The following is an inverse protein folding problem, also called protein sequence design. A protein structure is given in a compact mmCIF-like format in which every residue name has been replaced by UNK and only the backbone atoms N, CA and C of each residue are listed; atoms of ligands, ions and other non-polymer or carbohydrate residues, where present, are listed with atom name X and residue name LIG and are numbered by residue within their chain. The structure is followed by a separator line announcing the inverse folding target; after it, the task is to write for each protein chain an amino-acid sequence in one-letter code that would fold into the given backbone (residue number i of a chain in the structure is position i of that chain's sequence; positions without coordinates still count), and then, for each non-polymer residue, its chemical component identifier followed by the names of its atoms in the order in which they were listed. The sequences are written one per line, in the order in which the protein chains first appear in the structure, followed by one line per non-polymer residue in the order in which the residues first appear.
data_IF_429762884758
#
_entry.id   IF_429762884758
#
_cell.length_a   1.000
_cell.length_b   1.000
_cell.length_c   1.000
_cell.angle_alpha   90.00
_cell.angle_beta   90.00
_cell.angle_gamma   90.00
#
_symmetry.space_group_name_H-M   'P 1'
#
loop_
_entity.id
_entity.type
_entity.pdbx_description
1 polymer ?
#
# COMPACT_ATOMS: atom_id res chain seq x y z
N UNK A 1 -30.39 -5.74 -3.15
CA UNK A 1 -28.58 -6.04 -2.45
C UNK A 1 -28.64 -6.91 -3.22
N UNK A 2 -27.71 -6.90 -4.16
CA UNK A 2 -26.56 -7.80 -4.35
C UNK A 2 -25.12 -8.28 -3.88
N UNK A 3 -25.28 -9.06 -2.83
CA UNK A 3 -24.00 -9.31 -2.27
C UNK A 3 -22.98 -9.25 -3.26
N UNK A 4 -22.14 -8.23 -2.87
CA UNK A 4 -20.67 -7.91 -3.46
C UNK A 4 -19.98 -9.07 -3.01
N UNK A 5 -19.44 -9.06 -4.71
CA UNK A 5 -17.83 -10.32 -4.26
C UNK A 5 -16.93 -10.09 -3.28
N UNK A 6 -16.60 -9.25 -2.88
CA UNK A 6 -15.88 -8.93 -1.25
C UNK A 6 -16.47 -9.53 -0.48
N UNK A 7 -17.74 -9.56 -0.15
CA UNK A 7 -18.55 -10.15 0.74
C UNK A 7 -18.32 -11.81 0.69
N UNK A 8 -18.37 -11.91 -0.41
CA UNK A 8 -17.57 -13.49 -0.33
C UNK A 8 -16.52 -14.00 -0.01
N UNK A 9 -15.25 -13.30 0.03
CA UNK A 9 -14.42 -13.49 0.84
C UNK A 9 -14.11 -13.85 2.07
N UNK A 10 -15.00 -14.82 3.04
CA UNK A 10 -15.27 -15.45 3.98
C UNK A 10 -13.75 -16.09 5.03
N UNK A 11 -12.87 -15.88 4.52
CA UNK A 11 -11.62 -15.70 5.16
C UNK A 11 -9.72 -15.82 4.16
N UNK A 12 -9.23 -14.68 4.42
CA UNK A 12 -8.07 -15.31 3.74
C UNK A 12 -7.68 -16.56 4.57
N UNK A 13 -7.10 -17.86 4.42
CA UNK A 13 -6.25 -18.16 5.56
C UNK A 13 -5.13 -18.14 5.24
N UNK A 14 -5.11 -16.65 5.95
CA UNK A 14 -3.31 -16.34 6.23
C UNK A 14 -2.97 -16.90 7.71
N UNK A 15 -1.82 -17.34 8.12
CA UNK A 15 -0.72 -17.12 9.38
C UNK A 15 -0.56 -16.43 9.71
N UNK A 16 -0.80 -14.96 9.12
CA UNK A 16 -0.18 -13.78 10.04
C UNK A 16 -0.72 -13.72 11.05
N UNK A 17 -0.25 -12.86 12.13
CA UNK A 17 -1.10 -12.45 13.32
C UNK A 17 -0.47 -11.41 13.32
N UNK A 18 -1.04 -10.47 14.21
CA UNK A 18 -0.61 -8.88 14.83
C UNK A 18 0.88 -8.76 14.71
N UNK A 19 1.26 -9.47 15.82
CA UNK A 19 2.81 -9.24 15.80
C UNK A 19 3.76 -9.35 14.72
N UNK A 20 3.47 -10.39 14.35
CA UNK A 20 4.37 -10.52 12.59
C UNK A 20 4.05 -9.28 11.58
N UNK A 21 2.78 -9.13 11.74
CA UNK A 21 2.29 -7.99 10.85
C UNK A 21 2.87 -6.78 11.48
N UNK A 22 3.00 -6.39 12.29
CA UNK A 22 3.82 -5.24 13.01
C UNK A 22 5.09 -4.90 13.03
N UNK A 23 5.84 -6.37 13.11
CA UNK A 23 7.03 -6.75 12.96
C UNK A 23 7.43 -6.81 11.36
N UNK A 24 6.85 -6.85 10.25
CA UNK A 24 6.79 -6.99 8.74
C UNK A 24 6.89 -5.08 8.55
N UNK A 25 5.22 -4.70 8.87
CA UNK A 25 5.03 -3.66 8.49
C UNK A 25 4.44 -2.19 10.01
N UNK A 26 5.62 -2.20 10.36
CA UNK A 26 5.87 -0.79 11.09
C UNK A 26 5.28 0.39 11.30
N UNK A 27 5.23 0.96 10.15
CA UNK A 27 4.64 1.81 9.42
C UNK A 27 2.85 1.74 10.20
N UNK A 28 2.87 0.64 9.95
CA UNK A 28 1.14 0.51 10.54
C UNK A 28 0.95 1.48 12.18
N UNK A 29 1.87 1.37 12.98
CA UNK A 29 2.00 2.34 14.04
C UNK A 29 2.10 4.03 14.09
N UNK A 30 2.45 4.00 13.19
CA UNK A 30 2.47 5.62 12.76
C UNK A 30 0.68 6.26 11.72
N UNK A 31 -0.06 5.40 11.94
CA UNK A 31 -1.41 5.50 11.68
C UNK A 31 -1.93 6.12 12.73
N UNK A 32 -2.03 7.33 13.15
CA UNK A 32 -2.22 8.18 14.67
C UNK A 32 -3.78 7.94 14.82
N UNK A 33 -4.77 7.80 13.77
CA UNK A 33 -6.76 7.38 13.52
C UNK A 33 -6.55 5.99 14.54
N UNK A 34 -6.86 5.89 15.63
CA UNK A 34 -7.08 4.56 16.05
C UNK A 34 -7.97 3.40 15.44
N UNK A 35 -9.06 4.32 14.56
CA UNK A 35 -9.98 3.39 13.55
C UNK A 35 -9.49 3.02 12.33
N UNK A 36 -8.43 4.08 11.70
CA UNK A 36 -8.02 3.54 10.88
C UNK A 36 -7.03 2.25 10.93
N UNK A 37 -6.25 2.76 11.76
CA UNK A 37 -5.14 1.81 11.84
C UNK A 37 -5.29 0.34 12.83
N UNK A 38 -6.61 -0.06 13.39
CA UNK A 38 -7.38 -0.92 13.32
C UNK A 38 -8.03 -1.24 12.47
N UNK A 39 -8.74 -0.61 11.52
CA UNK A 39 -9.08 -1.46 10.32
C UNK A 39 -8.25 -1.65 9.28
N UNK A 40 -7.07 -1.51 9.07
CA UNK A 40 -5.71 -1.32 8.25
C UNK A 40 -5.38 -2.76 8.75
N UNK A 41 -4.95 -3.30 9.75
CA UNK A 41 -4.44 -4.31 10.59
C UNK A 41 -5.63 -5.41 9.93
N UNK A 42 -6.95 -5.00 10.36
CA UNK A 42 -7.83 -6.04 10.12
C UNK A 42 -7.63 -6.25 8.55
N UNK A 43 -7.14 -5.45 7.62
CA UNK A 43 -7.35 -5.91 6.28
C UNK A 43 -6.49 -6.86 5.79
N UNK A 44 -5.42 -6.44 6.62
CA UNK A 44 -4.29 -7.87 6.54
C UNK A 44 -4.28 -9.27 6.99
N UNK A 45 -4.76 -8.83 8.06
CA UNK A 45 -5.13 -10.19 8.68
C UNK A 45 -6.79 -10.80 7.94
N UNK A 46 -7.54 -10.24 8.20
CA UNK A 46 -8.43 -10.80 6.89
C UNK A 46 -8.45 -11.04 5.30
N UNK A 47 -7.51 -10.41 4.76
CA UNK A 47 -7.41 -9.91 3.03
C UNK A 47 -6.25 -9.76 2.25
N UNK A 48 -5.43 -9.81 3.85
CA UNK A 48 -3.71 -10.11 2.77
C UNK A 48 -3.71 -11.67 2.17
N UNK A 49 -3.11 -11.59 1.10
CA UNK A 49 -2.88 -13.04 0.70
C UNK A 49 -1.30 -12.87 0.46
N UNK A 50 -0.62 -14.77 0.82
CA UNK A 50 0.74 -14.67 1.70
C UNK A 50 1.42 -14.23 0.26
N UNK A 51 1.04 -14.41 -0.53
CA UNK A 51 1.63 -13.93 -2.05
C UNK A 51 2.11 -12.69 -1.95
N UNK A 52 1.51 -11.48 -1.62
CA UNK A 52 1.50 -9.96 -1.31
C UNK A 52 3.38 -10.44 -0.95
N UNK A 53 3.84 -10.84 0.17
CA UNK A 53 5.07 -11.06 0.57
C UNK A 53 6.20 -11.39 -0.11
N UNK A 54 5.83 -12.04 -1.15
CA UNK A 54 6.75 -12.83 -2.02
C UNK A 54 6.75 -12.43 -2.96
N UNK A 55 5.68 -11.70 -4.19
CA UNK A 55 6.04 -11.85 -5.25
C UNK A 55 6.65 -10.42 -5.88
N UNK A 56 7.25 -10.15 -6.67
CA UNK A 56 7.82 -8.59 -7.19
C UNK A 56 6.89 -7.82 -7.74
N UNK A 57 7.27 -6.71 -7.54
CA UNK A 57 5.99 -5.36 -8.06
C UNK A 57 5.43 -4.89 -9.40
N UNK A 58 6.61 -5.90 -10.29
CA UNK A 58 6.03 -5.72 -11.91
C UNK A 58 6.61 -6.94 -12.51
N UNK A 59 5.79 -7.88 -12.68
CA UNK A 59 6.23 -9.16 -13.82
C UNK A 59 7.06 -8.57 -15.25
N UNK A 60 7.02 -7.79 -15.69
CA UNK A 60 7.37 -7.26 -16.99
C UNK A 60 8.97 -6.86 -16.73
N UNK A 61 9.59 -5.95 -15.31
CA UNK A 61 10.54 -5.56 -15.05
C UNK A 61 10.95 -3.78 -15.14
N UNK A 62 9.90 -3.44 -16.29
CA UNK A 62 10.17 -1.92 -16.91
C UNK A 62 10.05 -0.66 -16.09
N UNK A 63 9.13 -1.14 -14.84
CA UNK A 63 8.79 0.39 -14.47
C UNK A 63 9.52 0.22 -13.01
N UNK A 64 9.80 -1.00 -12.76
CA UNK A 64 10.17 -1.18 -11.08
C UNK A 64 11.83 -0.99 -10.74
N UNK A 65 12.26 -0.28 -9.76
CA UNK A 65 13.71 -0.74 -9.02
C UNK A 65 14.13 -1.89 -9.20
N UNK A 66 15.38 -2.31 -9.06
CA UNK A 66 15.94 -3.46 -9.58
C UNK A 66 15.32 -4.64 -8.46
N UNK A 67 15.59 -4.24 -7.41
CA UNK A 67 14.90 -4.60 -5.95
C UNK A 67 13.80 -4.83 -5.27
N UNK A 68 12.36 -4.46 -6.61
CA UNK A 68 11.40 -4.53 -6.39
C UNK A 68 11.18 -5.55 -7.36
N UNK A 69 12.02 -6.24 -8.43
CA UNK A 69 11.62 -7.15 -9.63
C UNK A 69 12.00 -8.59 -9.64
N UNK A 70 12.32 -9.01 -7.95
CA UNK A 70 12.61 -10.09 -7.17
C UNK A 70 11.88 -10.21 -6.37
N UNK A 71 12.20 -11.59 -5.37
CA UNK A 71 11.32 -12.06 -4.00
C UNK A 71 11.07 -10.65 -3.36
N UNK A 72 10.11 -10.42 -2.49
CA UNK A 72 9.88 -9.17 -1.38
C UNK A 72 9.54 -8.05 -2.50
N UNK A 73 9.60 -8.30 -3.62
CA UNK A 73 9.44 -6.73 -4.62
C UNK A 73 8.34 -5.91 -4.11
N UNK A 74 6.91 -6.80 -4.38
CA UNK A 74 5.45 -5.77 -3.60
C UNK A 74 5.63 -5.26 -2.37
N UNK A 75 6.22 -6.11 -1.49
CA UNK A 75 6.41 -5.42 -0.40
C UNK A 75 7.00 -4.29 -0.30
N UNK A 76 8.42 -4.41 -0.55
CA UNK A 76 9.35 -3.02 -0.72
C UNK A 76 8.77 -2.08 -1.38
N UNK A 77 8.07 -2.12 -2.34
CA UNK A 77 7.12 -0.93 -3.17
C UNK A 77 6.40 -0.87 -2.51
N UNK A 78 5.77 -1.33 -1.69
CA UNK A 78 4.46 -0.88 -0.68
C UNK A 78 5.14 0.39 0.53
N UNK A 79 6.17 -0.53 1.14
CA UNK A 79 7.10 0.55 2.11
C UNK A 79 7.40 2.08 1.39
N UNK A 80 8.13 1.84 -0.01
CA UNK A 80 8.29 3.20 -0.79
C UNK A 80 7.58 3.97 -1.00
N UNK A 81 6.28 3.50 -1.45
CA UNK A 81 5.21 4.61 -1.65
C UNK A 81 4.88 4.83 -0.25
N UNK A 82 5.02 4.48 0.79
CA UNK A 82 4.61 5.06 1.52
C UNK A 82 5.68 5.82 2.31
N UNK A 83 7.04 5.74 2.22
CA UNK A 83 7.79 7.01 2.61
C UNK A 83 7.82 7.91 1.31
N UNK A 84 7.53 8.09 0.40
CA UNK A 84 7.20 8.40 -0.41
C UNK A 84 5.91 9.63 -0.12
N UNK A 85 5.25 8.86 0.21
CA UNK A 85 3.86 9.42 0.60
C UNK A 85 4.23 10.14 1.44
N UNK A 86 4.75 10.05 3.07
CA UNK A 86 4.78 10.65 3.86
C UNK A 86 6.13 12.16 3.56
N UNK A 87 7.00 12.24 2.53
CA UNK A 87 7.33 13.74 1.84
C UNK A 87 6.65 14.33 1.23
N UNK A 88 5.59 13.78 0.56
CA UNK A 88 5.03 14.34 -0.43
C UNK A 88 3.74 15.15 0.57
N UNK A 89 3.27 14.42 1.51
CA UNK A 89 1.46 14.72 2.42
C UNK A 89 2.43 16.14 3.37
N UNK A 90 3.97 15.66 4.41
CA UNK A 90 3.75 16.83 4.58
C UNK A 90 3.88 18.16 4.01
N UNK A 91 4.51 18.49 3.22
CA UNK A 91 4.12 19.69 2.28
C UNK A 91 2.55 19.94 1.89
N UNK A 92 1.99 19.33 1.89
CA UNK A 92 0.41 19.21 1.66
C UNK A 92 -0.61 19.98 2.75
N UNK A 93 -0.44 19.18 3.98
CA UNK A 93 -0.41 19.22 5.05
C UNK A 93 -0.27 20.84 5.68
N UNK A 94 1.24 21.25 5.32
CA UNK A 94 1.75 22.47 5.93
C UNK A 94 0.84 23.72 5.22
N UNK A 95 0.53 23.36 3.95
CA UNK A 95 -0.03 24.15 3.18
C UNK A 95 -1.92 23.97 3.29
N UNK A 96 -2.16 23.64 4.18
CA UNK A 96 -3.81 23.56 4.79
C UNK A 96 -4.78 22.62 3.73
N UNK A 97 -3.85 21.82 2.91
CA UNK A 97 -4.25 20.85 1.35
C UNK A 97 -5.06 19.56 1.56
N UNK A 98 -4.43 19.25 3.14
CA UNK A 98 -4.41 17.93 3.51
C UNK A 98 -4.76 18.39 5.00
N UNK A 99 -5.89 17.29 5.75
CA UNK A 99 -5.97 16.99 6.90
C UNK A 99 -5.29 15.69 7.49
N UNK A 100 -4.94 16.04 9.03
CA UNK A 100 -4.61 14.71 9.82
C UNK A 100 -5.16 13.60 9.32
N UNK A 101 -6.28 13.88 9.83
CA UNK A 101 -7.79 12.80 9.39
C UNK A 101 -7.28 12.01 7.74
N UNK A 102 -7.28 12.85 6.71
CA UNK A 102 -6.95 12.10 5.70
C UNK A 102 -5.50 11.73 4.95
N UNK A 103 -4.55 12.28 5.65
CA UNK A 103 -3.12 12.20 6.18
C UNK A 103 -3.01 10.83 6.22
N UNK A 104 -3.41 9.89 7.22
CA UNK A 104 -3.27 9.09 7.96
C UNK A 104 -4.56 8.09 7.02
N UNK A 105 -5.39 8.21 6.31
CA UNK A 105 -5.92 7.64 5.58
C UNK A 105 -5.17 7.44 4.38
N UNK A 106 -4.22 8.12 4.14
CA UNK A 106 -3.53 7.68 2.83
C UNK A 106 -2.48 7.22 3.30
N UNK A 107 -1.69 7.06 4.50
CA UNK A 107 -0.92 6.08 5.00
C UNK A 107 -1.61 4.43 4.99
N UNK A 108 -2.66 4.71 5.07
CA UNK A 108 -3.00 3.30 4.79
C UNK A 108 -3.44 2.95 3.90
N UNK A 109 -3.94 3.62 2.60
CA UNK A 109 -4.11 3.52 1.31
C UNK A 109 -2.19 3.05 0.94
N UNK A 110 -1.70 3.79 1.46
CA UNK A 110 -0.23 3.20 0.83
C UNK A 110 -0.11 1.58 1.02
N UNK A 111 -0.02 1.08 2.44
CA UNK A 111 0.07 0.17 2.56
C UNK A 111 -0.52 -0.96 1.97
N UNK A 112 -2.21 -0.80 1.84
CA UNK A 112 -2.83 -1.69 0.94
C UNK A 112 -3.14 -2.11 -0.26
N UNK A 113 -2.79 -0.66 -1.16
CA UNK A 113 -3.24 -0.41 -2.06
C UNK A 113 -2.73 -1.43 -3.45
N UNK A 114 -1.81 -2.13 -3.47
CA UNK A 114 -1.01 -3.15 -4.19
C UNK A 114 -1.29 -4.92 -3.71
N UNK A 115 -2.20 -4.81 -2.41
CA UNK A 115 -2.24 -6.03 -1.52
C UNK A 115 -3.02 -7.30 -2.27
N UNK A 116 -3.92 -6.95 -3.30
CA UNK A 116 -4.38 -7.99 -3.71
C UNK A 116 -4.04 -7.77 -5.97
N UNK A 117 -2.98 -7.32 -5.66
CA UNK A 117 -2.00 -6.99 -7.25
C UNK A 117 -2.76 -8.50 -8.13
N UNK A 118 -2.49 -9.51 -7.68
CA UNK A 118 -3.13 -10.81 -8.64
C UNK A 118 -4.44 -10.86 -8.50
N UNK A 119 -5.51 -10.38 -8.58
CA UNK A 119 -6.96 -10.06 -8.23
C UNK A 119 -7.96 -10.63 -7.14
N UNK A 120 -8.90 -11.02 -7.25
CA UNK A 120 -9.92 -11.99 -6.12
C UNK A 120 -9.13 -12.94 -5.80
N UNK A 121 -8.79 -13.51 -4.79
CA UNK A 121 -8.48 -14.30 -3.96
C UNK A 121 -9.09 -15.68 -4.56
N UNK A 122 -10.37 -16.13 -4.80
CA UNK A 122 -11.35 -17.19 -5.35
C UNK A 122 -10.89 -17.12 -6.76
N UNK A 123 -10.21 -16.18 -7.62
CA UNK A 123 -9.49 -16.34 -8.66
C UNK A 123 -8.06 -15.65 -9.11
N UNK A 124 -7.55 -16.26 -8.44
CA UNK A 124 -6.10 -15.64 -8.06
C UNK A 124 -5.84 -15.67 -9.68
N UNK A 125 -4.92 -14.91 -10.27
CA UNK A 125 -4.21 -14.89 -11.91
C UNK A 125 -2.62 -15.25 -11.56
N UNK A 126 -2.38 -15.58 -12.25
CA UNK A 126 -0.76 -15.66 -12.37
C UNK A 126 0.03 -14.18 -12.56
N UNK A 127 -0.51 -13.51 -12.77
CA UNK A 127 -0.10 -12.13 -12.94
C UNK A 127 -0.95 -11.04 -12.86
N UNK A 128 -0.14 -9.60 -12.69
CA UNK A 128 -1.40 -8.82 -12.32
C UNK A 128 -2.19 -8.26 -12.92
N UNK A 129 -3.49 -8.29 -12.39
CA UNK A 129 -4.54 -7.97 -13.12
C UNK A 129 -4.67 -6.45 -13.06
N UNK A 130 -6.03 -5.90 -14.56
CA UNK A 130 -5.69 -4.18 -14.24
C UNK A 130 -6.41 -3.75 -13.22
N UNK A 131 -7.77 -4.40 -12.65
CA UNK A 131 -8.75 -3.69 -11.74
C UNK A 131 -8.04 -4.42 -10.56
N UNK A 132 -6.76 -4.63 -9.93
CA UNK A 132 -6.45 -4.93 -8.61
C UNK A 132 -6.60 -3.26 -7.96
N UNK A 133 -6.64 -2.05 -8.28
CA UNK A 133 -7.26 -1.33 -8.01
C UNK A 133 -8.83 -1.47 -7.22
N UNK A 134 -9.24 -1.61 -8.41
CA UNK A 134 -11.08 -1.43 -7.77
C UNK A 134 -11.12 -2.46 -6.71
N UNK A 135 -10.28 -3.70 -6.76
CA UNK A 135 -10.68 -4.93 -5.89
C UNK A 135 -9.93 -4.25 -4.56
N UNK A 136 -9.19 -4.29 -4.33
CA UNK A 136 -7.94 -3.17 -3.27
C UNK A 136 -9.28 -2.70 -2.46
N UNK A 137 -9.83 -1.39 -3.56
CA UNK A 137 -11.09 -0.56 -2.63
C UNK A 137 -11.91 -1.20 -2.32
N UNK A 138 -12.63 -2.14 -2.91
CA UNK A 138 -13.74 -3.01 -2.58
C UNK A 138 -13.80 -3.76 -0.98
N UNK A 139 -12.59 -4.37 -0.80
CA UNK A 139 -12.32 -4.66 0.44
C UNK A 139 -11.89 -3.96 1.28
N UNK A 140 -10.92 -2.69 0.99
CA UNK A 140 -11.15 -1.66 1.93
C UNK A 140 -12.35 -1.05 2.48
N UNK A 141 -13.67 -0.79 1.53
CA UNK A 141 -14.92 -0.29 1.70
C UNK A 141 -15.68 -1.41 2.28
N UNK A 142 -15.44 -2.73 1.81
CA UNK A 142 -17.13 -3.74 2.27
C UNK A 142 -16.48 -4.65 3.63
N UNK A 143 -15.50 -5.13 3.57
CA UNK A 143 -15.08 -6.26 4.55
C UNK A 143 -14.15 -5.39 5.39
N UNK A 144 -13.70 -4.08 5.62
CA UNK A 144 -13.53 -3.53 6.58
C UNK A 144 -13.85 -1.95 6.72
N UNK A 145 -14.04 -1.02 7.43
CA UNK A 145 -14.63 0.04 7.45
C UNK A 145 -13.42 1.05 7.82
N UNK A 146 -12.57 0.91 6.51
CA UNK A 146 -11.86 2.28 6.21
C UNK A 146 -12.45 3.26 5.69
N UNK A 147 -12.24 4.49 5.84
CA UNK A 147 -12.85 5.42 5.44
C UNK A 147 -12.80 5.81 3.84
N UNK A 148 -13.51 6.84 3.27
CA UNK A 148 -13.36 6.87 1.71
C UNK A 148 -12.20 7.60 1.43
N UNK A 149 -11.49 8.64 2.41
CA UNK A 149 -9.87 8.94 2.17
C UNK A 149 -8.95 7.57 1.92
N UNK A 150 -9.41 6.42 2.51
CA UNK A 150 -8.58 5.59 2.07
C UNK A 150 -8.85 4.74 0.56
N UNK A 151 -10.03 4.31 0.74
CA UNK A 151 -10.66 3.30 -0.54
C UNK A 151 -10.15 3.91 -1.43
N UNK A 152 -11.04 5.64 -1.57
CA UNK A 152 -11.13 6.46 -2.98
C UNK A 152 -9.31 6.38 -3.63
N UNK A 153 -8.94 6.62 -2.44
CA UNK A 153 -7.11 6.31 -2.82
C UNK A 153 -6.60 5.52 -3.54
N UNK A 154 -6.70 4.33 -3.27
CA UNK A 154 -6.41 3.16 -3.58
C UNK A 154 -7.48 2.73 -5.23
N UNK A 155 -8.56 3.36 -4.91
CA UNK A 155 -9.83 3.30 -6.28
C UNK A 155 -8.59 4.21 -7.28
N UNK A 156 -7.95 4.72 -6.73
CA UNK A 156 -7.59 6.29 -7.89
C UNK A 156 -6.21 5.79 -8.30
N UNK A 157 -5.43 5.32 -7.71
CA UNK A 157 -4.06 4.82 -7.61
C UNK A 157 -3.15 4.98 -9.00
N UNK A 158 -3.66 4.02 -9.33
CA UNK A 158 -3.03 3.38 -11.00
C UNK A 158 -3.51 4.71 -12.02
N UNK A 159 -4.20 5.49 -11.53
CA UNK A 159 -4.89 6.65 -12.49
C UNK A 159 -5.47 6.46 -13.41
N UNK A 160 -4.52 6.78 -15.34
CA UNK A 160 -4.92 6.67 -16.41
C UNK A 160 -4.21 5.19 -16.79
N UNK A 161 -3.95 4.16 -15.87
CA UNK A 161 -3.45 3.20 -16.16
C UNK A 161 -3.93 1.88 -15.85
N UNK A 162 -5.07 1.93 -14.76
CA UNK A 162 -6.17 0.90 -14.49
C UNK A 162 -6.97 0.75 -14.84
N UNK A 163 -7.94 0.22 -14.37
CA UNK A 163 -9.36 -0.09 -14.18
C UNK A 163 -10.24 0.32 -13.20
N UNK A 164 -9.48 1.30 -12.19
CA UNK A 164 -10.14 2.33 -11.15
C UNK A 164 -10.85 3.67 -12.10
N UNK A 165 -11.07 4.50 -11.12
CA UNK A 165 -11.45 5.86 -11.48
C UNK A 165 -10.06 6.86 -11.13
N UNK A 166 -9.90 7.95 -12.20
CA UNK A 166 -8.72 8.94 -12.37
C UNK A 166 -8.81 9.59 -11.19
N UNK A 167 -7.80 10.22 -10.32
CA UNK A 167 -8.20 11.22 -8.91
C UNK A 167 -9.01 12.05 -9.16
N UNK A 168 -9.93 12.30 -8.53
CA UNK A 168 -10.59 13.79 -8.38
C UNK A 168 -11.10 14.60 -7.22
N UNK A 169 -9.78 14.29 -6.31
CA UNK A 169 -9.59 15.09 -5.36
C UNK A 169 -7.67 15.25 -4.90
N UNK A 170 -7.60 16.00 -4.34
CA UNK A 170 -6.76 16.37 -3.64
C UNK A 170 -5.50 15.52 -3.29
N UNK A 171 -5.97 14.79 -2.42
CA UNK A 171 -5.31 13.39 -1.49
C UNK A 171 -5.80 11.95 -2.50
N UNK A 172 -6.47 11.88 -3.76
CA UNK A 172 -6.05 11.08 -4.68
C UNK A 172 -5.30 11.04 -5.48
N UNK A 173 -5.31 12.44 -5.90
CA UNK A 173 -3.86 12.91 -6.73
C UNK A 173 -2.72 12.72 -5.91
N UNK A 174 -2.58 13.25 -4.99
CA UNK A 174 -1.06 13.26 -3.80
C UNK A 174 -1.44 11.82 -3.82
N UNK A 175 -2.06 10.75 -3.48
CA UNK A 175 -1.60 9.38 -3.18
C UNK A 175 -0.95 8.77 -4.56
N UNK A 176 -1.74 8.97 -5.51
CA UNK A 176 -1.82 8.66 -7.03
C UNK A 176 -0.43 8.94 -7.60
N UNK A 177 0.13 10.04 -7.33
CA UNK A 177 1.62 11.10 -7.58
C UNK A 177 2.48 10.33 -6.48
N UNK A 178 2.48 9.49 -5.64
CA UNK A 178 3.02 9.21 -4.44
C UNK A 178 3.55 7.90 -4.98
N UNK A 179 2.71 6.86 -5.42
CA UNK A 179 2.42 5.73 -6.23
C UNK A 179 3.13 5.58 -7.31
N UNK A 180 2.97 6.65 -8.28
CA UNK A 180 3.55 6.91 -9.41
C UNK A 180 4.97 7.48 -9.48
N UNK A 181 5.63 8.08 -8.80
CA UNK A 181 6.87 8.49 -8.04
C UNK A 181 7.79 7.47 -7.65
N UNK A 182 7.28 6.63 -6.54
CA UNK A 182 7.59 5.68 -6.17
C UNK A 182 8.23 4.61 -7.38
N UNK A 183 8.11 4.30 -8.21
CA UNK A 183 7.62 3.58 -9.36
C UNK A 183 9.03 4.27 -10.07
N UNK A 184 9.23 5.04 -10.34
CA UNK A 184 10.37 5.64 -11.17
C UNK A 184 11.39 5.52 -10.46
N UNK A 185 12.10 4.96 -11.43
CA UNK A 185 13.92 4.69 -11.62
C UNK A 185 14.51 5.61 -11.55
N UNK A 186 13.91 6.68 -12.62
CA UNK A 186 14.84 7.96 -13.21
C UNK A 186 14.80 8.91 -11.80
N UNK A 187 14.07 8.57 -11.27
CA UNK A 187 14.30 9.58 -9.89
C UNK A 187 14.97 9.32 -8.27
N UNK A 188 15.58 7.58 -8.82
CA UNK A 188 16.40 7.10 -8.20
C UNK A 188 15.28 5.86 -7.68
N UNK A 189 15.50 5.43 -6.06
CA UNK A 189 15.20 4.08 -5.15
C UNK A 189 14.63 4.67 -3.76
N UNK A 190 13.20 5.10 -3.71
CA UNK A 190 13.11 5.70 -2.82
C UNK A 190 13.58 4.50 -1.19
N UNK A 191 13.61 5.03 -0.25
CA UNK A 191 14.25 4.83 1.02
C UNK A 191 12.95 4.03 1.70
N UNK A 192 13.25 2.72 2.61
CA UNK A 192 12.56 2.17 3.34
C UNK A 192 12.48 2.26 4.31
N UNK A 193 11.87 2.31 5.63
CA UNK A 193 12.06 2.49 7.00
C UNK A 193 11.99 1.05 7.70
N UNK A 194 12.47 0.73 8.75
CA UNK A 194 12.58 -0.33 9.29
C UNK A 194 12.38 -1.67 8.84
N UNK A 195 12.94 -2.02 7.69
CA UNK A 195 12.77 -3.31 7.14
C UNK A 195 12.78 -4.65 8.02
N UNK A 196 12.26 -5.51 7.78
CA UNK A 196 12.34 -6.54 8.48
C UNK A 196 13.18 -7.59 7.90
N UNK A 197 13.83 -8.49 8.74
CA UNK A 197 15.04 -9.60 8.20
C UNK A 197 14.84 -9.99 6.69
N UNK A 198 14.04 -10.82 6.58
CA UNK A 198 13.64 -11.04 5.33
C UNK A 198 13.77 -10.08 4.37
N UNK A 199 13.73 -9.17 4.29
CA UNK A 199 13.96 -8.08 2.95
C UNK A 199 15.45 -7.97 3.30
N UNK A 200 16.12 -8.17 4.25
CA UNK A 200 17.26 -7.61 4.14
C UNK A 200 18.30 -8.58 4.15
N UNK A 201 18.29 -9.78 4.30
CA UNK A 201 19.00 -11.14 4.00
C UNK A 201 18.72 -11.21 2.18
N UNK A 202 17.69 -11.14 1.88
CA UNK A 202 17.79 -11.07 0.39
C UNK A 202 18.11 -10.19 -0.50
N UNK A 203 17.85 -8.46 0.15
CA UNK A 203 18.51 -7.20 -0.35
C UNK A 203 19.39 -6.63 1.00
N UNK A 204 20.92 -6.76 1.28
CA UNK A 204 21.94 -6.31 2.27
C UNK A 204 21.93 -4.90 1.99
N UNK A 205 22.06 -4.73 0.52
CA UNK A 205 22.09 -2.77 0.15
C UNK A 205 20.89 -2.20 0.28
N UNK A 206 19.37 -2.69 0.83
CA UNK A 206 18.81 -1.61 0.48
C UNK A 206 18.36 -0.26 1.22
N UNK A 207 17.96 0.53 0.39
CA UNK A 207 18.01 1.91 0.69
C UNK A 207 17.04 2.03 1.94
N UNK A 208 17.82 2.50 3.11
CA UNK A 208 16.86 2.92 4.23
C UNK A 208 17.04 4.56 4.99
N UNK A 209 15.88 4.82 4.94
CA UNK A 209 16.03 5.87 6.19
C UNK A 209 16.48 5.88 7.68
N UNK A 210 16.81 6.27 8.74
CA UNK A 210 16.65 6.99 9.76
C UNK A 210 15.59 6.47 10.38
N UNK A 211 15.77 6.07 12.08
CA UNK A 211 14.67 6.63 12.65
C UNK A 211 14.56 8.17 12.97
N UNK A 212 15.12 9.11 13.19
CA UNK A 212 15.12 10.45 13.07
C UNK A 212 14.71 10.82 11.87
N UNK A 213 15.13 10.49 10.98
CA UNK A 213 14.56 11.36 9.39
C UNK A 213 13.27 11.16 9.42
N UNK A 214 12.98 9.55 9.71
CA UNK A 214 11.80 8.99 9.48
C UNK A 214 10.82 10.26 10.55
N UNK A 215 10.97 10.25 11.54
CA UNK A 215 10.21 11.16 12.63
C UNK A 215 9.93 12.49 12.16
N UNK A 216 10.97 12.65 11.71
CA UNK A 216 10.73 14.39 11.07
C UNK A 216 9.59 14.38 9.60
N UNK A 217 9.69 13.18 9.02
CA UNK A 217 8.05 13.16 7.78
C UNK A 217 6.83 12.81 8.69
N UNK A 218 6.68 12.38 10.11
CA UNK A 218 5.21 11.92 10.64
C UNK A 218 4.74 13.49 11.11
#
# INVERSE_FOLDING_TARGET
MTDSKAERITQVRNTLDTDTLLERLPEIETIFDDSIRRETIKAFLKACPEYFWEIPSSGTGKYHAEDERGKHGNWIHTKRVYITYLVHSRSYLEQGLLTEFERDAGKSAALLHDMLKFGWLSEREEYAVSNHDVIASDVAREMVSLPRETWGAIHAHNGAWGDGKNPQTEWEQLFHMADYTASKQVLGKPCIWNPHELITDEYPDINTISSDSFEELL
#
